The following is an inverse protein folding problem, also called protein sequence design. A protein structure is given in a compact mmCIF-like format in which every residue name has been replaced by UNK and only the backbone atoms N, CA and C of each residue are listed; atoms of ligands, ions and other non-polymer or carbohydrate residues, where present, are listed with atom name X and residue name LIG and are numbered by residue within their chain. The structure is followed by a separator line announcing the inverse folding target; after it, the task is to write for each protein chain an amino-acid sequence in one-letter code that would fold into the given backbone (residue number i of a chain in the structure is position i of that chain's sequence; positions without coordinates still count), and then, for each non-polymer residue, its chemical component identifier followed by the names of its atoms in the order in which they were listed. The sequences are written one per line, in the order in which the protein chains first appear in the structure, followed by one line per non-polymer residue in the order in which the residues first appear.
data_IF_409320217833
#
_entry.id   IF_409320217833
#
_cell.length_a   1.000
_cell.length_b   1.000
_cell.length_c   1.000
_cell.angle_alpha   90.00
_cell.angle_beta   90.00
_cell.angle_gamma   90.00
#
_symmetry.space_group_name_H-M   'P 1'
#
loop_
_entity.id
_entity.type
_entity.pdbx_description
1 polymer ?
#
# COMPACT_ATOMS: atom_id res chain seq x y z
N UNK A 1 -18.87 22.14 -9.38
CA UNK A 1 -20.11 21.60 -10.09
C UNK A 1 -19.94 20.30 -10.38
N UNK A 2 -20.41 18.98 -9.93
CA UNK A 2 -20.44 18.20 -10.17
C UNK A 2 -21.02 17.54 -11.67
N UNK A 3 -20.58 17.13 -12.41
CA UNK A 3 -20.66 16.52 -13.95
C UNK A 3 -20.79 15.20 -14.43
N UNK A 4 -21.45 14.48 -14.19
CA UNK A 4 -21.27 13.12 -14.12
C UNK A 4 -21.50 12.53 -16.29
N UNK A 5 -20.72 12.34 -16.32
CA UNK A 5 -20.87 11.60 -17.76
C UNK A 5 -21.60 9.78 -17.37
N UNK A 6 -22.46 9.40 -17.99
CA UNK A 6 -23.03 8.10 -17.69
C UNK A 6 -23.23 7.80 -19.38
N UNK A 7 -22.19 6.29 -19.55
CA UNK A 7 -22.51 5.74 -20.82
C UNK A 7 -23.65 4.82 -20.74
N UNK A 8 -24.63 5.11 -21.41
CA UNK A 8 -25.90 4.47 -22.25
C UNK A 8 -25.67 3.16 -22.96
N UNK A 9 -25.39 1.58 -22.44
CA UNK A 9 -24.80 0.72 -23.09
C UNK A 9 -26.68 0.89 -24.54
N UNK A 10 -27.56 0.93 -23.79
CA UNK A 10 -29.08 1.16 -24.46
C UNK A 10 -29.06 1.72 -25.48
N UNK A 11 -28.25 2.63 -25.84
CA UNK A 11 -28.95 3.48 -27.08
C UNK A 11 -27.46 4.36 -27.58
N UNK A 12 -25.83 3.33 -27.00
CA UNK A 12 -24.54 4.02 -27.51
C UNK A 12 -24.39 5.74 -27.48
N UNK A 13 -24.93 6.17 -26.68
CA UNK A 13 -24.99 7.81 -26.53
C UNK A 13 -24.11 7.90 -24.63
N UNK A 14 -23.47 8.98 -24.96
CA UNK A 14 -23.22 9.64 -23.50
C UNK A 14 -23.82 10.52 -23.20
N UNK A 15 -24.66 10.88 -21.70
CA UNK A 15 -25.39 11.81 -21.49
C UNK A 15 -24.60 12.11 -20.21
N UNK A 16 -24.74 13.91 -20.26
CA UNK A 16 -23.67 14.55 -19.45
C UNK A 16 -25.06 15.39 -18.46
N UNK A 17 -24.88 15.16 -17.50
CA UNK A 17 -26.03 15.56 -16.08
C UNK A 17 -25.55 16.57 -15.32
N UNK A 18 -26.10 17.63 -15.47
CA UNK A 18 -25.24 18.93 -14.41
C UNK A 18 -26.53 19.10 -13.87
N UNK A 19 -25.84 19.59 -12.36
CA UNK A 19 -26.50 19.96 -11.08
C UNK A 19 -27.92 20.42 -11.36
N UNK A 20 -28.11 21.38 -12.57
CA UNK A 20 -29.40 22.06 -12.59
C UNK A 20 -30.22 21.38 -13.37
N UNK A 21 -30.22 19.68 -13.49
CA UNK A 21 -31.07 18.96 -14.61
C UNK A 21 -31.28 19.45 -16.00
N UNK A 22 -30.45 20.18 -16.78
CA UNK A 22 -30.49 19.77 -18.36
C UNK A 22 -29.60 19.10 -18.73
N UNK A 23 -30.63 18.15 -19.69
CA UNK A 23 -30.00 17.02 -20.52
C UNK A 23 -29.24 17.40 -21.52
N UNK A 24 -28.10 17.52 -21.89
CA UNK A 24 -27.22 17.33 -23.00
C UNK A 24 -27.30 16.26 -23.92
N UNK A 25 -27.60 15.62 -24.85
CA UNK A 25 -27.65 14.73 -25.87
C UNK A 25 -26.78 14.66 -26.69
N UNK A 26 -25.71 14.12 -27.17
CA UNK A 26 -24.64 14.00 -28.37
C UNK A 26 -24.86 12.99 -29.15
N UNK A 27 -25.60 12.91 -30.35
CA UNK A 27 -25.55 11.20 -31.29
C UNK A 27 -24.89 11.20 -31.57
N UNK A 28 -23.81 9.75 -31.15
CA UNK A 28 -22.60 8.91 -31.78
C UNK A 28 -23.43 8.71 -33.37
N UNK A 29 -22.93 9.17 -33.76
CA UNK A 29 -23.23 8.40 -35.38
C UNK A 29 -22.78 6.81 -35.14
N UNK A 30 -23.25 5.57 -35.81
CA UNK A 30 -22.26 4.71 -36.33
C UNK A 30 -21.46 4.64 -37.68
N UNK A 31 -20.69 5.25 -37.36
CA UNK A 31 -18.79 5.27 -37.86
C UNK A 31 -17.58 4.41 -37.41
N UNK A 32 -17.46 3.35 -37.91
CA UNK A 32 -16.37 2.32 -36.89
C UNK A 32 -14.82 3.17 -37.48
N UNK A 33 -14.20 4.37 -36.70
CA UNK A 33 -13.72 5.01 -37.12
C UNK A 33 -12.07 4.35 -36.25
N UNK A 34 -11.00 4.15 -37.01
CA UNK A 34 -9.41 4.10 -36.36
C UNK A 34 -9.12 4.65 -35.24
N UNK A 35 -8.89 4.15 -34.29
CA UNK A 35 -8.65 4.35 -32.84
C UNK A 35 -7.95 5.71 -32.73
N UNK A 36 -7.35 6.62 -33.45
CA UNK A 36 -6.45 7.86 -33.93
C UNK A 36 -7.38 8.97 -33.73
N UNK A 37 -8.57 8.54 -34.01
CA UNK A 37 -9.72 9.67 -34.49
C UNK A 37 -10.49 10.35 -33.57
N UNK A 38 -10.29 8.85 -32.48
CA UNK A 38 -11.21 9.42 -31.57
C UNK A 38 -10.46 10.17 -30.63
N UNK A 39 -9.13 10.12 -30.61
CA UNK A 39 -8.74 11.18 -29.42
C UNK A 39 -9.05 12.27 -30.16
N UNK A 40 -8.54 12.75 -31.45
CA UNK A 40 -8.97 14.31 -31.88
C UNK A 40 -10.45 14.20 -31.95
N UNK A 41 -11.11 13.89 -31.87
CA UNK A 41 -12.50 14.74 -31.98
C UNK A 41 -12.58 14.84 -29.96
N UNK A 42 -12.18 14.09 -29.32
CA UNK A 42 -11.90 14.61 -28.06
C UNK A 42 -11.32 15.59 -27.37
N UNK A 43 -10.19 15.84 -28.45
CA UNK A 43 -9.60 17.27 -28.07
C UNK A 43 -10.13 18.25 -28.40
N UNK A 44 -11.00 18.19 -29.82
CA UNK A 44 -11.44 18.96 -30.29
C UNK A 44 -12.96 19.43 -29.53
N UNK A 45 -13.69 18.46 -29.02
CA UNK A 45 -14.17 18.61 -27.88
C UNK A 45 -14.35 19.28 -26.81
N UNK A 46 -12.86 19.17 -26.30
CA UNK A 46 -12.49 19.75 -24.83
C UNK A 46 -11.90 21.41 -25.34
N UNK A 47 -11.22 21.78 -26.40
CA UNK A 47 -11.14 22.90 -26.80
C UNK A 47 -12.24 23.50 -27.21
N UNK A 48 -13.45 22.95 -27.41
CA UNK A 48 -15.09 23.58 -27.96
C UNK A 48 -15.62 24.23 -26.62
N UNK A 49 -15.34 23.61 -25.50
CA UNK A 49 -15.76 23.67 -23.90
C UNK A 49 -14.97 24.49 -23.42
N UNK A 50 -13.99 24.59 -24.16
CA UNK A 50 -12.87 25.96 -23.10
C UNK A 50 -13.18 27.25 -23.90
N UNK A 51 -13.56 27.24 -25.31
CA UNK A 51 -13.97 28.60 -25.65
C UNK A 51 -15.09 29.21 -25.31
N UNK A 52 -16.15 28.62 -25.14
CA UNK A 52 -16.87 29.18 -24.33
C UNK A 52 -17.12 29.40 -23.02
N UNK A 53 -16.04 29.81 -22.06
CA UNK A 53 -15.93 30.17 -20.89
C UNK A 53 -15.03 31.32 -20.61
N UNK A 54 -15.63 32.41 -20.85
CA UNK A 54 -15.29 33.85 -20.19
C UNK A 54 -15.43 34.07 -18.64
N UNK A 55 -14.15 33.31 -18.09
CA UNK A 55 -14.05 33.79 -16.77
C UNK A 55 -12.95 33.33 -16.03
N UNK A 56 -11.53 33.48 -15.46
CA UNK A 56 -10.67 32.73 -14.87
C UNK A 56 -10.38 32.54 -13.62
N UNK A 57 -11.23 32.38 -13.56
CA UNK A 57 -11.68 31.89 -11.24
C UNK A 57 -12.03 30.65 -11.16
N UNK A 58 -11.95 29.36 -11.78
CA UNK A 58 -12.23 28.10 -11.51
C UNK A 58 -11.85 26.69 -12.47
N UNK A 59 -10.35 26.74 -12.85
CA UNK A 59 -10.29 25.29 -12.81
C UNK A 59 -10.84 24.19 -12.09
N UNK A 60 -12.60 24.05 -12.84
CA UNK A 60 -12.60 22.43 -12.42
C UNK A 60 -11.75 21.10 -13.42
N UNK A 61 -10.81 20.66 -12.48
CA UNK A 61 -10.36 19.55 -13.26
C UNK A 61 -11.63 18.28 -13.09
N UNK A 62 -12.29 18.25 -14.28
CA UNK A 62 -12.88 16.97 -14.83
C UNK A 62 -11.52 15.41 -14.51
N UNK A 63 -11.26 15.59 -13.26
CA UNK A 63 -10.80 13.70 -13.41
C UNK A 63 -11.79 12.84 -14.17
N UNK A 64 -11.72 12.09 -15.00
CA UNK A 64 -12.42 11.04 -15.75
C UNK A 64 -12.14 9.97 -14.59
N UNK A 65 -12.63 9.57 -13.93
CA UNK A 65 -11.71 8.56 -13.34
C UNK A 65 -12.42 7.25 -13.98
N UNK A 66 -11.66 6.11 -13.79
CA UNK A 66 -11.36 4.80 -14.38
C UNK A 66 -12.35 3.94 -13.93
N UNK A 67 -12.43 3.12 -14.57
CA UNK A 67 -13.50 1.83 -14.28
C UNK A 67 -13.37 1.21 -13.10
N UNK A 68 -11.77 0.74 -12.87
CA UNK A 68 -11.91 0.18 -11.52
C UNK A 68 -12.18 1.45 -9.96
N UNK A 69 -11.47 2.86 -10.43
CA UNK A 69 -11.96 4.03 -9.59
C UNK A 69 -13.71 4.00 -9.61
N UNK A 70 -14.33 3.83 -10.33
CA UNK A 70 -15.72 4.45 -10.55
C UNK A 70 -16.36 2.88 -10.01
N UNK A 71 -15.87 1.56 -9.84
CA UNK A 71 -16.30 0.74 -9.30
C UNK A 71 -16.07 0.62 -7.90
N UNK A 72 -14.71 1.38 -7.59
CA UNK A 72 -15.14 1.44 -6.01
C UNK A 72 -15.75 2.78 -5.67
N UNK A 73 -16.01 4.00 -5.94
CA UNK A 73 -16.95 4.57 -5.69
C UNK A 73 -18.06 4.68 -5.59
N UNK A 74 -18.51 3.43 -6.62
CA UNK A 74 -19.94 3.20 -6.33
C UNK A 74 -20.50 2.37 -5.53
N UNK A 75 -19.39 1.40 -4.76
CA UNK A 75 -19.64 0.25 -3.94
C UNK A 75 -19.77 1.49 -2.16
N UNK A 76 -18.72 2.47 -2.35
CA UNK A 76 -18.70 3.38 -1.19
C UNK A 76 -20.09 4.19 -1.14
N UNK A 77 -20.32 4.82 -2.19
CA UNK A 77 -21.63 5.56 -2.47
C UNK A 77 -23.06 4.85 -2.01
N UNK A 78 -23.30 3.45 -2.39
CA UNK A 78 -23.97 2.38 -2.11
C UNK A 78 -23.79 1.72 -0.31
N UNK A 79 -22.92 2.25 0.16
CA UNK A 79 -22.67 1.75 1.24
C UNK A 79 -22.25 0.48 1.90
N UNK A 80 -21.91 -0.09 0.83
CA UNK A 80 -21.15 -1.59 1.25
C UNK A 80 -19.57 -1.55 1.74
N UNK A 81 -18.97 -0.20 1.24
CA UNK A 81 -17.49 -0.29 1.45
C UNK A 81 -17.55 1.27 1.98
N UNK A 82 -16.37 1.41 3.45
CA UNK A 82 -16.13 2.48 3.58
C UNK A 82 -15.13 3.07 3.11
N UNK A 83 -15.47 4.49 2.98
CA UNK A 83 -14.17 5.15 2.17
C UNK A 83 -12.72 4.75 2.38
N UNK A 84 -11.76 4.52 1.69
CA UNK A 84 -9.96 4.56 2.29
C UNK A 84 -9.43 4.53 1.16
N UNK A 85 -8.74 5.94 1.44
CA UNK A 85 -7.48 6.29 0.67
C UNK A 85 -6.58 5.91 0.17
N UNK A 86 -6.16 4.75 1.09
CA UNK A 86 -5.35 3.37 -0.38
C UNK A 86 -5.83 2.42 -1.20
N UNK A 87 -7.02 2.62 -0.90
CA UNK A 87 -8.05 1.65 -1.50
C UNK A 87 -7.83 2.35 -3.32
N UNK A 88 -8.40 4.10 -3.03
CA UNK A 88 -8.96 4.91 -3.67
C UNK A 88 -6.92 5.01 -4.89
N UNK A 89 -6.28 5.47 -4.05
CA UNK A 89 -4.65 5.55 -4.87
C UNK A 89 -4.66 4.31 -5.25
N UNK A 90 -4.92 3.02 -4.92
CA UNK A 90 -4.44 1.75 -5.17
C UNK A 90 -5.55 1.45 -7.16
N UNK A 91 -6.94 1.70 -6.73
CA UNK A 91 -7.72 1.76 -7.91
C UNK A 91 -7.47 3.09 -8.80
N UNK A 92 -6.90 4.65 -8.58
CA UNK A 92 -6.15 5.13 -9.80
C UNK A 92 -4.90 4.25 -10.59
N UNK A 93 -3.97 3.81 -9.72
CA UNK A 93 -3.02 2.82 -9.85
C UNK A 93 -3.66 2.04 -10.99
N UNK A 94 -4.58 0.96 -10.56
CA UNK A 94 -5.16 0.34 -11.57
C UNK A 94 -5.59 0.65 -13.09
N UNK A 95 -6.30 1.30 -12.95
CA UNK A 95 -6.96 2.53 -13.88
C UNK A 95 -5.74 2.91 -14.83
N UNK A 96 -4.82 3.60 -14.27
CA UNK A 96 -3.31 3.72 -14.97
C UNK A 96 -2.66 2.62 -15.85
N UNK A 97 -2.99 1.36 -15.11
CA UNK A 97 -2.26 0.22 -15.79
C UNK A 97 -2.92 -0.47 -16.75
N UNK A 98 -4.63 -0.27 -16.88
CA UNK A 98 -5.47 -0.12 -17.62
C UNK A 98 -4.97 0.77 -18.70
N UNK A 99 -5.02 1.68 -19.05
CA UNK A 99 -4.50 2.90 -20.03
C UNK A 99 -3.36 2.51 -20.33
N UNK A 100 -2.13 2.18 -20.03
CA UNK A 100 -1.08 1.61 -20.16
C UNK A 100 -1.14 0.32 -21.25
N UNK A 101 -1.54 -0.39 -20.82
CA UNK A 101 -1.75 -1.67 -21.47
C UNK A 101 -2.82 -1.81 -22.58
N UNK A 102 -3.43 -0.65 -22.72
CA UNK A 102 -4.28 -0.37 -23.95
C UNK A 102 -3.47 0.07 -25.27
N UNK A 103 -1.96 0.82 -24.81
CA UNK A 103 -1.26 1.18 -25.62
C UNK A 103 0.11 0.03 -26.26
N UNK A 104 -0.08 -0.91 -25.48
CA UNK A 104 1.18 -1.85 -25.06
C UNK A 104 0.63 -3.42 -26.33
N UNK A 105 1.61 -3.32 -27.21
CA UNK A 105 1.54 -4.58 -28.08
C UNK A 105 2.90 -5.30 -27.85
N UNK A 106 2.39 -6.23 -27.27
CA UNK A 106 3.29 -7.33 -26.93
C UNK A 106 4.63 -7.98 -28.51
N UNK A 107 5.13 -7.34 -28.50
CA UNK A 107 5.88 -8.34 -29.79
C UNK A 107 6.12 -7.06 -30.70
N UNK A 108 5.58 -5.93 -30.90
CA UNK A 108 5.24 -5.25 -31.91
C UNK A 108 6.62 -4.64 -32.53
N UNK A 109 7.67 -5.15 -32.45
CA UNK A 109 8.73 -5.04 -33.39
C UNK A 109 9.46 -6.20 -33.93
N UNK A 110 8.37 -6.27 -35.21
CA UNK A 110 8.71 -6.98 -36.12
C UNK A 110 10.44 -6.87 -36.63
N UNK A 111 11.15 -7.37 -37.54
CA UNK A 111 12.21 -7.65 -37.73
C UNK A 111 12.87 -6.38 -37.90
N UNK A 112 11.85 -5.51 -38.43
CA UNK A 112 12.48 -4.00 -38.98
C UNK A 112 12.12 -2.82 -37.53
N UNK A 113 11.76 -3.40 -37.11
CA UNK A 113 11.13 -2.73 -35.85
C UNK A 113 12.38 -2.82 -34.62
N UNK A 114 12.86 -3.56 -34.68
CA UNK A 114 14.25 -4.09 -33.96
C UNK A 114 15.72 -2.99 -34.87
N UNK A 115 15.19 -3.01 -35.82
CA UNK A 115 16.20 -2.37 -36.61
C UNK A 115 16.09 -0.67 -36.13
N UNK A 116 14.98 -0.25 -36.27
CA UNK A 116 14.71 1.13 -35.81
C UNK A 116 14.52 1.46 -34.47
N UNK A 117 14.60 0.71 -33.31
CA UNK A 117 15.11 1.36 -32.53
C UNK A 117 13.56 1.70 -31.53
N UNK A 118 12.57 1.06 -32.32
CA UNK A 118 11.52 1.15 -31.33
C UNK A 118 11.15 -0.06 -30.66
N UNK A 119 11.28 -0.32 -29.52
CA UNK A 119 10.73 -1.11 -28.52
C UNK A 119 9.61 -0.13 -27.95
N UNK A 120 8.38 -1.02 -28.60
CA UNK A 120 7.26 -0.36 -27.07
C UNK A 120 8.00 -1.00 -25.47
N UNK A 121 7.76 0.24 -24.60
CA UNK A 121 8.54 -0.25 -23.71
C UNK A 121 7.11 -1.11 -23.22
N UNK A 122 7.76 -2.23 -21.97
CA UNK A 122 6.81 -3.14 -21.48
C UNK A 122 6.83 -1.84 -20.07
N UNK A 123 5.03 -2.41 -19.87
CA UNK A 123 4.36 -0.96 -18.89
C UNK A 123 4.87 -1.63 -17.57
N UNK A 124 5.47 -0.66 -16.74
CA UNK A 124 5.49 -1.34 -15.39
C UNK A 124 4.34 -2.03 -14.89
N UNK A 125 4.20 -2.88 -13.93
CA UNK A 125 3.38 -3.48 -13.57
C UNK A 125 2.91 -3.29 -11.93
N UNK A 126 1.80 -3.70 -11.15
CA UNK A 126 1.93 -3.55 -9.47
C UNK A 126 1.95 -4.26 -8.61
N UNK A 127 2.60 -4.18 -7.53
CA UNK A 127 2.74 -4.98 -7.13
C UNK A 127 2.10 -4.52 -5.43
N UNK A 128 0.58 -4.66 -5.22
CA UNK A 128 -0.04 -4.19 -4.02
C UNK A 128 0.22 -5.06 -2.94
N UNK A 129 0.82 -4.54 -1.68
CA UNK A 129 0.77 -5.24 -0.48
C UNK A 129 0.22 -4.83 0.75
N UNK A 130 0.15 -5.22 1.93
CA UNK A 130 -0.37 -4.88 3.33
C UNK A 130 -0.85 -5.89 3.89
N UNK A 131 -1.74 -5.58 5.03
CA UNK A 131 -2.44 -6.55 5.84
C UNK A 131 -3.44 -7.08 5.27
N UNK A 132 -3.98 -7.95 6.03
CA UNK A 132 -5.45 -9.48 5.39
C UNK A 132 -6.54 -8.13 5.33
N UNK A 133 -7.44 -8.43 4.50
CA UNK A 133 -8.91 -7.67 4.40
C UNK A 133 -8.64 -6.13 4.11
N UNK A 134 -7.66 -6.05 3.69
CA UNK A 134 -7.62 -4.05 2.73
C UNK A 134 -8.45 -4.19 1.18
N UNK A 135 -8.72 -5.21 0.78
CA UNK A 135 -9.72 -5.39 -0.43
C UNK A 135 -8.62 -5.64 -1.48
N UNK A 136 -7.17 -5.63 -1.46
CA UNK A 136 -5.95 -6.11 -2.64
C UNK A 136 -6.90 -6.78 -3.61
N UNK A 137 -7.18 -8.13 -3.14
CA UNK A 137 -7.83 -9.41 -4.27
C UNK A 137 -9.04 -8.77 -4.89
N UNK A 138 -9.80 -8.30 -4.11
CA UNK A 138 -10.96 -7.31 -4.48
C UNK A 138 -10.80 -6.38 -5.76
N UNK A 139 -9.47 -5.22 -5.32
CA UNK A 139 -9.41 -4.91 -6.57
C UNK A 139 -8.63 -5.13 -7.68
N UNK A 140 -7.90 -6.11 -7.59
CA UNK A 140 -7.26 -7.19 -8.95
C UNK A 140 -8.42 -7.64 -9.17
N UNK A 141 -9.40 -8.05 -8.96
CA UNK A 141 -10.77 -8.66 -9.30
C UNK A 141 -11.11 -7.64 -10.19
N UNK A 142 -11.63 -6.63 -10.46
CA UNK A 142 -12.29 -6.05 -10.98
C UNK A 142 -11.02 -5.22 -12.13
N UNK A 143 -9.65 -5.40 -11.89
CA UNK A 143 -8.88 -4.76 -12.75
C UNK A 143 -8.59 -5.88 -13.89
N UNK A 144 -8.83 -7.27 -13.29
CA UNK A 144 -8.50 -7.97 -13.89
C UNK A 144 -9.38 -8.00 -15.07
N UNK A 145 -11.29 -8.48 -14.69
CA UNK A 145 -12.41 -8.23 -15.48
C UNK A 145 -12.37 -7.00 -16.44
N UNK A 146 -11.53 -5.80 -15.91
CA UNK A 146 -11.83 -4.32 -16.93
C UNK A 146 -10.65 -5.08 -17.65
N UNK A 147 -9.51 -5.83 -17.67
CA UNK A 147 -8.31 -5.68 -18.74
C UNK A 147 -8.96 -6.41 -20.00
N UNK A 148 -9.10 -5.44 -20.88
CA UNK A 148 -9.34 -5.56 -22.31
C UNK A 148 -7.95 -6.08 -22.93
N UNK A 149 -7.16 -7.36 -22.33
CA UNK A 149 -5.77 -7.49 -22.93
C UNK A 149 -5.26 -8.91 -22.70
N UNK A 150 -5.05 -9.51 -23.64
CA UNK A 150 -5.01 -10.74 -24.07
C UNK A 150 -4.00 -11.23 -24.75
N UNK A 151 -2.96 -12.74 -24.26
CA UNK A 151 -3.90 -13.46 -23.58
C UNK A 151 -3.04 -12.91 -21.91
N UNK A 152 -4.11 -13.32 -20.64
CA UNK A 152 -3.90 -12.64 -19.79
C UNK A 152 -4.41 -13.98 -18.66
N UNK A 153 -3.87 -14.18 -17.53
CA UNK A 153 -4.10 -15.18 -16.85
C UNK A 153 -4.00 -14.56 -15.33
N UNK A 154 -4.53 -15.66 -14.49
CA UNK A 154 -4.44 -14.86 -13.14
C UNK A 154 -4.50 -16.63 -12.48
N UNK A 155 -3.49 -16.51 -11.25
CA UNK A 155 -3.67 -18.04 -10.18
C UNK A 155 -2.88 -17.67 -9.09
N UNK A 156 -3.09 -18.25 -8.15
CA UNK A 156 -2.12 -18.07 -6.80
C UNK A 156 -0.65 -18.13 -6.77
N UNK A 157 -0.08 -17.33 -6.59
CA UNK A 157 1.68 -17.65 -6.91
C UNK A 157 2.02 -18.78 -6.17
N UNK A 158 1.76 -19.74 -5.41
CA UNK A 158 2.32 -21.12 -5.03
C UNK A 158 1.76 -22.14 -6.17
N UNK A 159 0.67 -22.10 -6.57
CA UNK A 159 -0.08 -22.85 -7.36
C UNK A 159 1.13 -22.43 -9.16
N UNK A 160 1.24 -21.29 -9.58
CA UNK A 160 2.14 -20.57 -10.15
C UNK A 160 3.98 -21.57 -10.18
N UNK A 161 4.11 -20.96 -8.89
CA UNK A 161 5.17 -21.82 -9.00
C UNK A 161 5.56 -23.14 -9.02
N UNK A 162 4.06 -24.27 -8.20
CA UNK A 162 4.47 -25.89 -8.73
C UNK A 162 4.44 -25.45 -10.27
N UNK A 163 3.80 -25.31 -10.77
CA UNK A 163 3.83 -25.32 -12.58
C UNK A 163 5.26 -24.76 -13.06
N UNK A 164 5.81 -23.95 -12.75
CA UNK A 164 7.01 -23.91 -13.25
C UNK A 164 8.05 -25.19 -12.81
N UNK A 165 7.89 -25.77 -11.75
CA UNK A 165 8.88 -26.58 -11.08
C UNK A 165 8.22 -27.90 -12.25
N UNK A 166 7.10 -27.77 -12.26
CA UNK A 166 6.82 -29.34 -13.20
C UNK A 166 6.97 -28.72 -15.01
N UNK A 167 7.54 -27.45 -15.22
CA UNK A 167 7.54 -27.45 -16.52
C UNK A 167 9.02 -27.78 -16.48
N UNK A 168 10.22 -26.91 -15.38
CA UNK A 168 11.32 -27.37 -15.43
C UNK A 168 11.70 -28.77 -15.53
N UNK A 169 10.95 -29.52 -14.52
CA UNK A 169 11.64 -30.93 -14.84
C UNK A 169 10.83 -31.58 -16.10
N UNK A 170 9.62 -31.51 -16.61
CA UNK A 170 9.52 -31.66 -17.96
C UNK A 170 10.79 -31.46 -19.25
N UNK A 171 11.14 -30.16 -18.56
CA UNK A 171 12.36 -30.33 -19.66
C UNK A 171 13.50 -30.21 -19.40
N UNK A 172 13.53 -30.77 -18.28
CA UNK A 172 14.57 -31.25 -18.30
C UNK A 172 15.04 -33.26 -18.74
N UNK A 173 14.21 -33.41 -18.66
CA UNK A 173 13.66 -34.92 -18.87
C UNK A 173 13.73 -35.06 -20.59
N UNK A 174 13.45 -33.78 -21.26
CA UNK A 174 14.15 -34.12 -22.91
C UNK A 174 15.73 -33.98 -22.92
N UNK A 175 15.57 -35.14 -24.24
CA UNK A 175 16.97 -34.72 -24.91
C UNK A 175 17.16 -33.94 -25.96
N UNK A 176 18.76 -33.77 -26.09
CA UNK A 176 19.39 -32.60 -26.83
C UNK A 176 18.48 -32.11 -27.88
N UNK A 177 17.56 -32.90 -29.02
CA UNK A 177 16.82 -32.82 -30.02
C UNK A 177 15.40 -32.90 -29.67
N UNK A 178 14.82 -32.99 -28.97
CA UNK A 178 13.57 -32.85 -28.16
C UNK A 178 13.64 -31.73 -27.74
N UNK A 179 14.25 -30.94 -27.06
CA UNK A 179 14.71 -29.38 -26.42
C UNK A 179 14.62 -28.27 -27.68
N UNK A 180 15.54 -28.79 -29.08
CA UNK A 180 15.66 -27.95 -30.30
C UNK A 180 14.12 -28.48 -31.35
N UNK A 181 13.44 -29.29 -31.17
CA UNK A 181 12.59 -29.26 -31.83
C UNK A 181 11.01 -28.84 -30.83
N UNK A 182 11.52 -28.14 -29.66
CA UNK A 182 10.47 -27.01 -29.28
C UNK A 182 9.71 -26.22 -29.40
N UNK A 183 8.87 -25.63 -29.33
CA UNK A 183 8.46 -24.41 -29.94
C UNK A 183 8.42 -23.46 -28.63
N UNK A 184 9.22 -23.51 -27.74
CA UNK A 184 9.59 -22.61 -26.62
C UNK A 184 11.33 -22.42 -26.75
N UNK A 185 12.20 -23.07 -27.68
CA UNK A 185 13.23 -23.17 -27.67
C UNK A 185 13.81 -21.87 -27.55
N UNK A 186 14.91 -21.55 -26.67
CA UNK A 186 15.74 -20.30 -27.13
C UNK A 186 16.92 -20.51 -27.23
N UNK A 187 17.27 -20.05 -28.55
CA UNK A 187 18.63 -20.14 -29.06
C UNK A 187 20.24 -19.68 -27.73
N UNK A 188 21.12 -20.11 -27.19
CA UNK A 188 22.23 -20.02 -26.85
C UNK A 188 21.61 -20.59 -25.42
N UNK A 189 20.79 -20.95 -24.79
CA UNK A 189 19.92 -21.24 -23.46
C UNK A 189 20.96 -23.19 -22.97
N UNK A 190 21.67 -23.69 -23.76
CA UNK A 190 21.93 -24.52 -24.01
C UNK A 190 21.02 -25.56 -23.13
N UNK A 191 20.98 -26.15 -21.98
CA UNK A 191 20.89 -27.12 -20.88
C UNK A 191 19.47 -26.50 -19.97
N UNK A 192 19.83 -25.32 -19.89
CA UNK A 192 19.23 -24.27 -19.11
C UNK A 192 17.59 -24.12 -19.37
N UNK A 193 17.14 -24.79 -18.28
CA UNK A 193 15.05 -24.44 -18.40
C UNK A 193 15.06 -23.01 -18.59
N UNK A 194 15.20 -21.96 -17.64
CA UNK A 194 14.59 -21.07 -17.33
C UNK A 194 13.82 -20.26 -18.56
N UNK A 195 14.76 -20.12 -19.47
CA UNK A 195 14.86 -19.12 -20.63
C UNK A 195 13.67 -20.05 -21.81
N UNK A 196 13.59 -21.21 -21.75
CA UNK A 196 12.21 -22.21 -22.69
C UNK A 196 11.03 -21.71 -21.94
N UNK A 197 11.28 -22.07 -20.29
CA UNK A 197 9.83 -21.96 -19.49
C UNK A 197 9.49 -20.76 -19.48
N UNK A 198 9.82 -19.79 -18.93
CA UNK A 198 9.38 -18.25 -19.15
C UNK A 198 8.95 -17.78 -20.38
N UNK A 199 9.71 -18.42 -21.69
CA UNK A 199 8.32 -18.49 -23.02
C UNK A 199 7.31 -19.05 -22.99
N UNK A 200 7.82 -19.94 -23.03
CA UNK A 200 6.27 -20.93 -22.45
C UNK A 200 5.20 -20.14 -22.04
N UNK A 201 5.69 -19.88 -20.87
CA UNK A 201 4.62 -19.15 -19.79
C UNK A 201 3.85 -17.62 -20.88
N UNK A 202 5.14 -16.90 -21.20
CA UNK A 202 4.90 -15.82 -22.19
C UNK A 202 4.32 -15.72 -23.04
N UNK A 203 3.76 -17.50 -24.25
CA UNK A 203 3.32 -17.64 -24.85
C UNK A 203 1.08 -17.85 -24.47
N UNK A 204 1.59 -18.30 -23.22
CA UNK A 204 0.15 -18.21 -22.44
C UNK A 204 -0.39 -17.50 -22.39
N UNK A 205 0.31 -16.20 -21.56
CA UNK A 205 -0.11 -15.29 -20.88
C UNK A 205 1.24 -13.81 -20.88
N UNK A 206 0.38 -13.00 -21.12
CA UNK A 206 1.18 -11.45 -21.49
C UNK A 206 1.20 -10.92 -20.39
N UNK A 207 -0.30 -11.02 -19.58
CA UNK A 207 -0.62 -10.09 -18.20
C UNK A 207 -0.87 -11.38 -17.34
N UNK A 208 0.05 -10.83 -16.40
CA UNK A 208 -0.21 -12.28 -15.34
C UNK A 208 -0.46 -11.62 -14.12
N UNK A 209 -1.32 -11.83 -13.46
CA UNK A 209 -2.40 -11.66 -12.00
C UNK A 209 -2.24 -12.65 -11.17
N UNK A 210 -0.93 -12.01 -9.86
CA UNK A 210 -0.64 -12.78 -8.96
C UNK A 210 -1.59 -13.13 -7.80
N UNK A 211 -2.48 -13.72 -6.98
CA UNK A 211 -3.13 -13.85 -5.97
C UNK A 211 -1.68 -13.94 -5.04
N UNK A 212 -1.72 -13.47 -3.43
CA UNK A 212 -0.90 -14.16 -2.33
C UNK A 212 0.59 -14.20 -2.77
N UNK A 213 0.99 -13.52 -3.61
CA UNK A 213 2.39 -13.48 -4.10
C UNK A 213 3.26 -13.35 -2.75
N UNK A 214 3.78 -14.81 -2.10
CA UNK A 214 4.49 -15.06 -1.28
C UNK A 214 5.90 -16.30 -1.57
N UNK A 215 6.90 -15.63 -1.15
CA UNK A 215 7.89 -17.03 -1.14
C UNK A 215 8.36 -17.55 0.37
N UNK A 216 8.39 -18.79 0.23
CA UNK A 216 9.10 -19.58 1.78
C UNK A 216 10.17 -20.66 1.33
N UNK A 217 10.19 -21.01 -0.14
CA UNK A 217 11.29 -22.33 -0.21
C UNK A 217 12.35 -21.53 -0.75
N UNK A 218 13.28 -21.95 -0.71
CA UNK A 218 14.70 -21.71 -1.58
C UNK A 218 14.98 -21.88 -2.55
N UNK A 219 14.35 -23.07 -3.50
CA UNK A 219 14.05 -23.62 -4.32
C UNK A 219 13.29 -22.51 -5.23
N UNK A 220 12.38 -22.03 -4.73
CA UNK A 220 11.28 -21.01 -5.34
C UNK A 220 12.26 -19.73 -5.56
N UNK A 221 12.79 -19.28 -4.53
CA UNK A 221 13.52 -18.11 -4.07
C UNK A 221 15.05 -17.86 -5.41
N UNK A 222 15.11 -19.32 -5.50
CA UNK A 222 16.83 -19.10 -6.38
C UNK A 222 16.23 -19.42 -7.63
N UNK A 223 15.32 -19.69 -8.57
CA UNK A 223 14.54 -19.59 -9.76
C UNK A 223 14.30 -18.07 -9.77
N UNK A 224 13.44 -17.32 -8.64
CA UNK A 224 12.91 -16.30 -9.02
C UNK A 224 13.19 -15.22 -9.80
N UNK A 225 14.19 -14.49 -9.61
CA UNK A 225 15.52 -13.82 -10.28
C UNK A 225 15.74 -13.96 -11.58
N UNK A 226 15.96 -15.38 -11.97
CA UNK A 226 16.14 -15.25 -13.66
C UNK A 226 14.77 -15.50 -13.98
N UNK A 227 13.74 -16.40 -13.70
CA UNK A 227 12.15 -16.30 -14.41
C UNK A 227 12.09 -15.49 -14.16
N UNK A 228 11.97 -14.14 -13.41
CA UNK A 228 11.37 -12.76 -13.94
C UNK A 228 12.42 -11.65 -14.54
N UNK A 229 13.38 -12.07 -14.29
CA UNK A 229 14.16 -11.02 -15.78
C UNK A 229 13.83 -11.68 -16.67
N UNK A 230 13.91 -13.07 -17.43
CA UNK A 230 13.25 -13.33 -18.27
C UNK A 230 11.66 -13.13 -19.22
N UNK A 231 10.90 -12.98 -17.72
CA UNK A 231 9.48 -12.97 -18.27
C UNK A 231 9.51 -11.12 -19.08
N UNK A 232 10.13 -10.16 -17.48
CA UNK A 232 9.52 -8.62 -17.81
C UNK A 232 10.85 -8.47 -18.92
N UNK A 233 12.57 -8.94 -19.09
CA UNK A 233 13.21 -8.02 -20.24
C UNK A 233 12.90 -8.58 -21.24
N UNK A 234 12.87 -10.16 -21.69
CA UNK A 234 13.14 -10.46 -22.67
C UNK A 234 11.78 -10.77 -23.32
N UNK A 235 10.45 -11.32 -22.25
CA UNK A 235 9.37 -11.38 -23.26
C UNK A 235 8.33 -10.81 -23.10
N UNK A 236 8.28 -9.70 -22.28
CA UNK A 236 7.29 -8.38 -22.10
C UNK A 236 6.37 -9.03 -21.36
N UNK A 237 6.40 -9.38 -20.46
CA UNK A 237 5.46 -9.94 -19.53
C UNK A 237 4.61 -8.72 -18.65
N UNK A 238 4.00 -8.38 -18.22
CA UNK A 238 3.10 -7.42 -17.44
C UNK A 238 3.03 -8.07 -16.19
N UNK A 239 3.03 -7.85 -14.81
CA UNK A 239 2.67 -8.56 -13.99
C UNK A 239 2.00 -7.40 -12.83
N UNK A 240 1.14 -7.89 -12.21
CA UNK A 240 0.00 -7.01 -11.24
C UNK A 240 -0.08 -8.18 -9.61
N UNK A 241 0.07 -8.09 -8.61
CA UNK A 241 0.11 -8.95 -7.86
C UNK A 241 0.04 -8.23 -6.61
N UNK A 242 -0.87 -9.30 -6.02
CA UNK A 242 -1.18 -8.84 -4.01
C UNK A 242 -0.55 -9.72 -3.50
N UNK A 243 0.09 -9.00 -2.05
CA UNK A 243 0.75 -9.88 -0.95
C UNK A 243 0.51 -8.86 0.30
N UNK A 244 0.89 -10.17 1.11
CA UNK A 244 0.64 -9.48 2.48
C UNK A 244 2.43 -9.06 3.08
N UNK A 245 3.26 -9.04 2.73
CA UNK A 245 4.77 -8.75 2.70
C UNK A 245 4.68 -7.43 1.89
N UNK A 246 5.36 -6.56 2.28
CA UNK A 246 6.65 -5.95 1.47
C UNK A 246 7.80 -6.31 0.41
N UNK A 247 8.32 -6.08 -0.88
CA UNK A 247 9.28 -6.66 -1.08
C UNK A 247 11.13 -6.90 -0.11
N UNK A 248 10.30 -5.77 0.75
CA UNK A 248 11.99 -5.72 1.59
C UNK A 248 11.56 -7.37 2.44
N UNK A 249 10.75 -7.71 3.08
CA UNK A 249 9.91 -8.84 3.99
C UNK A 249 10.17 -9.98 3.23
N UNK A 250 9.58 -10.33 1.77
CA UNK A 250 9.80 -10.99 1.05
C UNK A 250 11.27 -12.21 1.77
N UNK A 251 11.04 -13.39 2.04
CA UNK A 251 11.92 -14.63 1.89
C UNK A 251 12.70 -13.42 3.11
N UNK A 252 12.24 -13.40 4.05
CA UNK A 252 12.84 -12.66 5.47
C UNK A 252 13.22 -14.16 5.93
N UNK A 253 14.77 -14.08 6.62
CA UNK A 253 14.85 -14.90 7.42
C UNK A 253 15.02 -16.11 6.61
N UNK A 254 15.25 -15.90 4.95
CA UNK A 254 15.44 -17.25 4.20
C UNK A 254 16.97 -18.07 4.27
N UNK A 255 16.91 -19.25 4.08
CA UNK A 255 18.35 -19.72 4.03
C UNK A 255 19.00 -19.05 2.46
N UNK A 256 20.17 -18.82 2.66
CA UNK A 256 20.66 -17.87 1.48
C UNK A 256 20.08 -16.86 0.67
N UNK A 257 19.58 -15.72 1.96
CA UNK A 257 18.48 -14.67 1.19
C UNK A 257 19.28 -13.86 0.58
N UNK A 258 20.63 -13.50 0.76
CA UNK A 258 21.52 -12.35 -0.22
C UNK A 258 21.23 -13.22 -1.97
N UNK A 259 21.19 -14.42 -2.05
CA UNK A 259 20.88 -15.15 -3.14
C UNK A 259 18.99 -14.29 -3.99
N UNK A 260 18.67 -14.29 -3.46
CA UNK A 260 17.39 -13.72 -3.74
C UNK A 260 17.31 -12.03 -3.65
N UNK A 261 17.95 -11.18 -3.16
CA UNK A 261 17.96 -9.73 -3.18
C UNK A 261 18.06 -9.36 -4.12
N UNK A 262 18.43 -9.73 -5.36
CA UNK A 262 18.85 -9.31 -6.81
C UNK A 262 17.47 -9.35 -7.50
N UNK A 263 16.32 -10.18 -6.89
CA UNK A 263 15.05 -9.96 -7.46
C UNK A 263 14.61 -8.91 -6.60
N UNK A 264 14.48 -8.48 -5.59
CA UNK A 264 13.93 -8.03 -4.83
C UNK A 264 14.33 -5.92 -5.48
N UNK A 265 15.23 -6.04 -5.44
CA UNK A 265 16.05 -4.91 -5.96
C UNK A 265 15.47 -4.73 -7.51
N UNK A 266 15.21 -5.67 -8.82
CA UNK A 266 14.27 -5.73 -9.62
C UNK A 266 13.25 -5.28 -9.66
N UNK A 267 12.83 -5.48 -8.23
CA UNK A 267 10.88 -5.27 -8.75
C UNK A 267 10.76 -3.94 -8.61
N UNK A 268 10.72 -2.49 -8.02
CA UNK A 268 11.08 -1.46 -8.81
C UNK A 268 11.24 -0.95 -10.00
N UNK A 269 11.78 -1.67 -10.37
CA UNK A 269 12.24 -1.33 -12.08
C UNK A 269 10.85 -1.88 -13.11
N UNK A 270 10.65 -2.66 -12.59
CA UNK A 270 9.57 -3.58 -13.50
C UNK A 270 7.87 -3.30 -12.97
N UNK A 271 7.81 -3.32 -11.39
CA UNK A 271 6.63 -3.03 -10.70
C UNK A 271 6.41 -1.81 -9.98
N UNK A 272 5.65 -0.73 -10.34
CA UNK A 272 5.37 0.14 -9.31
C UNK A 272 4.77 -0.80 -8.01
N UNK A 273 5.47 -0.16 -6.48
CA UNK A 273 5.06 -0.81 -5.44
C UNK A 273 3.80 0.22 -4.99
N UNK A 274 2.77 -0.50 -4.54
CA UNK A 274 1.72 0.40 -3.52
C UNK A 274 1.73 -0.74 -2.62
N UNK A 275 1.59 0.55 -1.52
CA UNK A 275 1.63 0.17 0.05
C UNK A 275 0.01 -0.12 0.50
N UNK A 276 -0.49 -1.05 1.24
CA UNK A 276 -2.20 -0.53 1.60
C UNK A 276 -1.71 -0.53 3.02
N UNK A 277 -0.02 -0.68 3.60
CA UNK A 277 0.00 -0.32 5.43
C UNK A 277 0.92 1.27 5.09
N UNK A 278 0.27 1.64 4.38
CA UNK A 278 1.24 2.82 3.39
C UNK A 278 0.83 4.31 4.52
N UNK A 279 0.44 3.67 6.04
CA UNK A 279 0.67 4.70 7.14
C UNK A 279 1.83 3.73 7.59
N UNK A 280 2.38 2.71 7.56
CA UNK A 280 3.09 2.06 8.60
C UNK A 280 4.36 3.06 7.82
N UNK A 281 4.61 2.74 6.45
CA UNK A 281 6.26 2.97 6.15
C UNK A 281 6.27 4.57 5.87
N UNK A 282 4.96 4.94 5.69
CA UNK A 282 4.80 7.26 6.00
C UNK A 282 4.90 7.22 7.13
N UNK A 283 4.66 6.50 8.60
CA UNK A 283 4.74 6.54 9.74
C UNK A 283 6.46 6.50 10.32
N UNK A 284 6.93 5.22 9.37
CA UNK A 284 8.55 4.99 10.26
C UNK A 284 9.23 5.80 9.57
N UNK A 285 8.79 6.95 8.43
CA UNK A 285 9.59 7.62 7.97
C UNK A 285 9.32 9.22 8.66
N UNK A 286 8.07 9.65 9.04
CA UNK A 286 7.53 10.65 10.06
C UNK A 286 8.37 10.42 11.40
N UNK A 287 8.46 9.20 11.77
CA UNK A 287 9.06 9.22 12.90
C UNK A 287 10.80 8.98 12.82
N UNK A 288 11.03 8.32 12.20
CA UNK A 288 12.22 8.61 11.65
C UNK A 288 13.41 10.29 11.17
N UNK A 289 12.15 10.90 11.02
CA UNK A 289 12.41 12.37 10.37
C UNK A 289 12.75 13.56 11.40
N UNK A 290 12.19 13.14 13.03
CA UNK A 290 12.02 13.98 14.06
C UNK A 290 12.04 13.35 15.43
N UNK A 291 12.94 13.37 16.71
CA UNK A 291 12.77 12.70 17.64
C UNK A 291 11.60 12.77 18.21
N UNK A 292 10.96 11.79 18.67
CA UNK A 292 10.04 11.04 19.65
C UNK A 292 9.78 11.41 20.98
N UNK A 293 11.24 12.16 21.50
CA UNK A 293 10.92 12.60 23.29
C UNK A 293 11.37 14.36 23.13
N UNK A 294 10.49 14.76 23.78
CA UNK A 294 11.03 16.15 23.54
C UNK A 294 10.97 16.99 25.18
N UNK A 295 11.94 17.30 25.89
CA UNK A 295 12.04 17.58 27.13
C UNK A 295 13.38 18.78 27.14
N UNK A 296 13.08 20.43 27.54
CA UNK A 296 11.97 20.20 28.52
C UNK A 296 10.51 20.70 28.29
N UNK A 297 9.63 20.79 28.99
CA UNK A 297 8.46 21.46 28.67
C UNK A 297 8.24 22.95 28.39
N UNK A 298 7.65 23.09 27.49
CA UNK A 298 7.41 24.42 26.71
C UNK A 298 7.22 25.13 25.23
N UNK A 299 7.39 26.03 24.95
CA UNK A 299 7.26 26.38 23.55
C UNK A 299 7.80 25.53 22.42
N UNK A 300 8.87 24.80 22.33
CA UNK A 300 9.72 24.25 21.49
C UNK A 300 8.93 22.47 21.53
N UNK A 301 8.77 22.22 22.91
CA UNK A 301 8.12 20.81 23.22
C UNK A 301 7.01 20.33 22.61
N UNK A 302 6.35 21.81 22.92
CA UNK A 302 4.65 22.18 22.52
C UNK A 302 4.48 22.45 20.48
N UNK A 303 5.38 22.54 19.80
CA UNK A 303 5.41 23.24 18.83
C UNK A 303 6.19 21.50 18.03
N UNK A 304 7.07 21.01 18.63
CA UNK A 304 7.12 19.39 18.10
C UNK A 304 6.32 18.52 18.54
N UNK A 305 5.18 18.72 19.31
CA UNK A 305 3.78 17.42 19.62
C UNK A 305 3.28 17.93 18.20
N UNK A 306 2.90 19.84 18.24
CA UNK A 306 1.97 19.75 17.09
C UNK A 306 2.24 19.48 15.63
N UNK A 307 3.85 19.56 15.87
CA UNK A 307 4.19 19.06 14.07
C UNK A 307 4.17 17.23 14.04
N UNK A 308 4.63 16.54 15.42
CA UNK A 308 4.42 14.69 15.35
C UNK A 308 3.23 15.03 14.71
N UNK A 309 1.59 15.53 15.28
CA UNK A 309 0.70 15.31 15.31
C UNK A 309 0.05 15.72 13.77
N UNK A 310 0.36 16.87 13.05
CA UNK A 310 0.50 17.24 11.63
C UNK A 310 1.04 16.14 10.62
N UNK A 311 2.35 16.01 10.73
CA UNK A 311 3.29 14.84 9.76
C UNK A 311 2.66 13.33 10.33
N UNK A 312 2.22 12.70 11.38
CA UNK A 312 1.59 11.58 11.69
C UNK A 312 0.35 11.40 11.24
N UNK A 313 -0.61 12.83 11.47
CA UNK A 313 -1.72 11.94 10.89
C UNK A 313 -2.09 13.15 9.65
N UNK A 314 -1.16 13.46 8.41
CA UNK A 314 -1.09 14.12 7.67
C UNK A 314 -1.85 15.50 7.77
N UNK A 315 -1.88 16.26 8.48
CA UNK A 315 -3.09 17.29 8.83
C UNK A 315 -4.55 16.82 9.24
N UNK A 316 -4.96 15.35 9.64
CA UNK A 316 -5.82 15.25 9.98
C UNK A 316 -6.42 15.69 10.98
N UNK A 317 -7.89 16.70 10.67
CA UNK A 317 -8.48 17.22 11.57
C UNK A 317 -8.86 15.66 12.61
N UNK A 318 -8.50 16.20 14.03
CA UNK A 318 -9.35 15.75 14.98
C UNK A 318 -10.56 15.06 15.34
N UNK A 319 -10.78 13.69 15.74
CA UNK A 319 -12.34 13.54 16.06
C UNK A 319 -12.27 12.86 17.30
N UNK A 320 -13.54 12.52 17.94
CA UNK A 320 -13.79 12.23 18.93
C UNK A 320 -13.68 10.50 18.96
N UNK A 321 -13.11 9.42 19.34
CA UNK A 321 -13.37 8.32 19.31
C UNK A 321 -13.55 7.90 20.79
N UNK A 322 -14.29 6.80 20.97
CA UNK A 322 -14.93 6.06 22.33
C UNK A 322 -14.75 4.68 22.38
N UNK A 323 -13.88 4.20 22.96
CA UNK A 323 -13.58 2.81 23.32
C UNK A 323 -14.18 2.67 24.31
N UNK A 324 -14.83 1.30 24.74
CA UNK A 324 -16.09 0.65 24.92
C UNK A 324 -14.87 -0.62 26.03
N UNK A 325 -14.75 -0.38 27.19
CA UNK A 325 -13.41 -1.53 27.70
C UNK A 325 -14.48 -2.12 28.95
N UNK A 326 -14.85 -3.22 29.66
CA UNK A 326 -15.27 -3.99 30.58
C UNK A 326 -16.52 -3.10 30.61
N UNK A 327 -17.33 -2.67 29.97
CA UNK A 327 -18.40 -1.67 30.12
C UNK A 327 -18.41 0.01 30.53
N UNK A 328 -17.20 0.08 30.44
CA UNK A 328 -17.04 1.36 31.01
C UNK A 328 -16.45 2.05 29.91
N UNK A 329 -16.80 3.43 28.89
CA UNK A 329 -16.26 4.41 28.27
C UNK A 329 -15.38 4.91 28.49
N UNK A 330 -14.37 5.23 27.51
CA UNK A 330 -13.01 6.44 27.51
C UNK A 330 -12.90 6.90 26.51
N UNK A 331 -13.39 8.09 26.97
CA UNK A 331 -13.44 9.45 25.61
C UNK A 331 -12.42 10.05 25.45
N UNK A 332 -12.01 10.37 23.92
CA UNK A 332 -10.94 10.82 24.00
C UNK A 332 -11.03 11.80 22.29
N UNK A 333 -10.86 12.96 22.71
CA UNK A 333 -11.22 13.82 21.63
C UNK A 333 -10.18 14.14 20.39
N UNK A 334 -8.72 13.88 20.76
CA UNK A 334 -8.29 14.22 19.95
C UNK A 334 -7.71 12.74 19.01
N UNK A 335 -7.99 12.12 17.73
CA UNK A 335 -7.91 10.92 17.41
C UNK A 335 -7.71 11.82 15.84
N UNK A 336 -6.63 10.40 15.73
CA UNK A 336 -7.08 10.84 14.04
C UNK A 336 -5.98 9.45 13.25
N UNK A 337 -6.93 9.11 12.22
CA UNK A 337 -5.92 8.08 11.57
C UNK A 337 -5.00 7.25 12.38
N UNK A 338 -5.62 6.53 13.35
CA UNK A 338 -5.12 5.49 14.62
C UNK A 338 -4.09 6.17 15.46
N UNK A 339 -4.02 7.31 15.50
CA UNK A 339 -3.27 8.04 16.11
C UNK A 339 -3.94 8.69 17.41
N UNK A 340 -3.42 8.85 19.22
CA UNK A 340 -3.96 9.42 19.94
C UNK A 340 -3.19 10.65 20.29
N UNK A 341 -3.52 11.42 20.43
CA UNK A 341 -3.25 12.56 20.78
C UNK A 341 -3.95 12.86 22.74
N UNK A 342 -3.14 12.72 23.53
CA UNK A 342 -3.85 13.06 24.86
C UNK A 342 -2.44 13.59 26.57
N UNK A 343 -2.98 13.92 27.07
CA UNK A 343 -2.05 14.78 28.10
C UNK A 343 -2.33 13.59 28.98
N UNK A 344 -0.62 13.89 30.04
CA UNK A 344 -0.82 12.82 31.06
C UNK A 344 -1.61 12.47 32.28
N UNK A 345 -2.24 13.67 32.61
CA UNK A 345 -3.13 14.05 33.33
C UNK A 345 -4.54 12.97 33.00
N UNK A 346 -5.05 13.26 31.81
CA UNK A 346 -6.27 11.88 31.30
C UNK A 346 -5.80 10.75 31.55
N UNK A 347 -4.13 10.73 31.13
CA UNK A 347 -3.67 9.36 30.72
C UNK A 347 -3.53 8.68 32.35
N UNK A 348 -3.01 9.12 32.97
CA UNK A 348 -2.19 8.50 34.10
C UNK A 348 -2.56 9.02 35.76
N UNK A 349 -3.35 10.18 35.79
CA UNK A 349 -4.01 10.95 36.75
C UNK A 349 -5.09 10.12 36.80
N UNK A 350 -5.95 10.34 35.82
CA UNK A 350 -7.43 9.25 35.90
C UNK A 350 -6.62 7.80 36.42
N UNK A 351 -8.13 7.49 37.08
CA UNK A 351 -8.22 6.54 37.49
C UNK A 351 -8.39 5.04 36.38
N UNK A 352 -7.66 4.27 35.80
CA UNK A 352 -7.55 3.75 34.37
C UNK A 352 -7.16 2.13 34.76
N UNK A 353 -7.50 1.32 34.83
CA UNK A 353 -7.52 -0.32 34.59
C UNK A 353 -6.45 -0.63 33.59
N UNK A 354 -5.25 -1.27 33.92
CA UNK A 354 -4.46 -2.37 33.03
C UNK A 354 -5.14 -2.61 31.90
N UNK A 355 -6.63 -3.08 32.00
CA UNK A 355 -7.65 -4.03 30.46
C UNK A 355 -7.76 -2.30 29.46
N UNK A 356 -7.78 -1.23 30.08
CA UNK A 356 -8.27 0.30 29.50
C UNK A 356 -6.69 0.50 28.49
N UNK A 357 -5.53 0.30 29.57
CA UNK A 357 -4.45 0.59 28.72
C UNK A 357 -3.87 -0.23 27.79
N UNK A 358 -3.99 -1.91 27.59
CA UNK A 358 -4.30 -2.49 26.63
C UNK A 358 -5.23 -2.40 25.48
N UNK A 359 -6.63 -1.83 25.85
CA UNK A 359 -7.66 -1.42 24.78
C UNK A 359 -6.88 -0.36 23.68
N UNK A 360 -6.41 0.85 24.64
CA UNK A 360 -5.73 1.76 24.20
C UNK A 360 -4.38 1.47 23.23
N UNK A 361 -3.76 0.69 24.14
CA UNK A 361 -2.36 0.51 22.78
C UNK A 361 -3.11 -0.16 21.53
N UNK A 362 -3.91 -1.46 21.68
CA UNK A 362 -4.62 -2.53 20.88
C UNK A 362 -5.54 -1.28 19.88
N UNK A 363 -5.83 -0.41 20.20
CA UNK A 363 -6.99 0.05 19.28
C UNK A 363 -6.00 1.57 18.47
N UNK A 364 -5.12 2.08 18.76
CA UNK A 364 -4.02 3.06 18.28
C UNK A 364 -3.06 2.69 18.09
N UNK A 365 -2.31 3.00 16.58
CA UNK A 365 -0.59 2.67 16.34
C UNK A 365 0.57 3.43 17.09
N UNK A 366 -0.17 4.57 17.16
CA UNK A 366 0.60 5.57 17.74
C UNK A 366 0.00 6.46 19.11
N UNK A 367 0.71 6.76 19.75
CA UNK A 367 0.18 7.30 21.05
C UNK A 367 1.08 8.91 21.60
N UNK A 368 0.89 9.86 21.26
CA UNK A 368 1.14 11.01 21.66
C UNK A 368 0.93 11.16 22.43
N UNK A 369 1.70 11.52 24.13
CA UNK A 369 1.05 11.87 25.27
C UNK A 369 2.03 12.93 25.89
N UNK A 370 1.31 14.45 25.92
CA UNK A 370 1.41 15.61 26.03
C UNK A 370 1.73 15.60 27.63
N UNK A 371 2.62 16.46 28.37
CA UNK A 371 2.85 17.42 29.67
C UNK A 371 3.22 15.90 30.74
N UNK A 372 4.04 15.29 30.27
CA UNK A 372 4.77 14.51 31.40
C UNK A 372 5.35 14.80 32.31
N UNK A 373 4.72 14.94 33.66
CA UNK A 373 5.84 16.08 34.50
C UNK A 373 6.51 14.95 35.07
N UNK A 374 7.45 15.58 36.16
CA UNK A 374 8.55 15.13 36.81
C UNK A 374 7.60 14.42 38.18
N UNK A 375 7.76 13.05 38.18
CA UNK A 375 6.45 12.74 39.02
C UNK A 375 7.46 12.42 40.73
N UNK A 376 6.80 12.98 41.14
CA UNK A 376 7.25 13.19 43.00
C UNK A 376 6.72 11.73 43.70
N UNK A 377 7.35 11.32 45.09
CA UNK A 377 6.38 10.48 45.84
C UNK A 377 4.91 10.66 45.77
N UNK A 378 3.88 11.64 45.66
CA UNK A 378 3.01 12.38 46.07
C UNK A 378 2.31 11.52 44.83
N UNK A 379 2.64 11.39 43.74
CA UNK A 379 2.16 11.02 42.41
C UNK A 379 2.80 9.34 42.57
N UNK A 380 2.62 8.58 42.79
CA UNK A 380 2.96 7.05 43.19
C UNK A 380 2.14 6.08 42.21
N UNK A 381 0.55 6.68 42.19
CA UNK A 381 -0.77 5.93 41.83
C UNK A 381 -0.23 6.75 40.08
N UNK A 382 -0.01 7.33 40.20
CA UNK A 382 0.08 8.34 38.52
C UNK A 382 1.30 7.62 37.60
N UNK A 383 2.61 7.20 38.60
CA UNK A 383 3.63 6.49 38.13
C UNK A 383 3.29 5.37 38.09
N UNK A 384 2.74 4.80 38.69
CA UNK A 384 2.34 3.28 38.79
C UNK A 384 1.77 3.02 37.14
N UNK A 385 0.87 4.12 37.49
CA UNK A 385 -0.60 3.90 36.07
C UNK A 385 0.56 4.36 34.87
N UNK A 386 1.56 5.55 34.84
CA UNK A 386 2.39 5.71 33.54
C UNK A 386 3.49 4.25 33.32
N UNK A 387 3.39 3.31 34.14
CA UNK A 387 4.32 2.37 34.32
C UNK A 387 3.53 1.20 33.46
N UNK A 388 2.28 0.95 33.65
CA UNK A 388 1.37 -0.23 33.32
C UNK A 388 0.99 0.46 31.66
N UNK A 389 1.03 1.83 31.72
CA UNK A 389 0.58 2.10 30.32
C UNK A 389 1.92 1.71 29.09
N UNK A 390 3.08 2.31 29.23
CA UNK A 390 4.26 2.13 28.62
C UNK A 390 4.41 0.87 28.64
N UNK A 391 4.21 -0.51 29.59
CA UNK A 391 4.23 -1.87 29.27
C UNK A 391 3.52 -2.33 28.46
N UNK A 392 1.80 -1.83 28.41
CA UNK A 392 1.08 -2.19 27.19
C UNK A 392 1.48 -1.26 25.90
N UNK A 393 1.94 -0.55 25.65
CA UNK A 393 2.43 0.30 24.60
C UNK A 393 3.61 -0.47 24.13
N UNK A 394 4.66 -1.08 24.61
CA UNK A 394 6.10 -1.93 24.32
C UNK A 394 5.35 -2.96 23.72
N UNK A 395 4.34 -3.28 24.84
CA UNK A 395 4.30 -4.92 24.34
C UNK A 395 3.28 -5.36 22.66
N UNK A 396 2.65 -4.33 22.71
CA UNK A 396 2.10 -4.15 21.25
C UNK A 396 2.82 -3.33 20.17
N UNK A 397 4.02 -3.21 20.66
CA UNK A 397 4.86 -1.78 19.46
C UNK A 397 4.16 -0.88 19.33
N UNK A 398 3.29 -0.51 19.94
CA UNK A 398 3.09 0.96 19.92
C UNK A 398 3.73 1.73 19.96
N UNK A 399 3.55 2.91 19.52
CA UNK A 399 4.73 3.95 19.00
C UNK A 399 4.67 4.87 19.92
N UNK A 400 5.55 5.87 20.21
CA UNK A 400 5.19 6.68 21.21
C UNK A 400 5.87 7.82 20.75
N UNK A 401 5.04 8.69 21.12
CA UNK A 401 5.85 10.21 21.19
C UNK A 401 5.63 11.26 22.18
N UNK A 402 6.32 11.90 23.02
CA UNK A 402 6.46 12.21 23.86
C UNK A 402 6.70 13.71 24.10
N UNK A 403 5.99 14.37 25.28
CA UNK A 403 6.82 16.01 25.87
C UNK A 403 6.63 15.52 27.34
N UNK A 404 8.24 15.54 27.89
CA UNK A 404 8.39 15.20 29.55
C UNK A 404 8.37 16.93 29.87
N UNK A 405 8.87 17.02 31.61
CA UNK A 405 9.57 17.87 31.99
C UNK A 405 10.98 17.57 32.54
N UNK A 406 11.41 16.52 32.23
CA UNK A 406 12.68 15.82 32.66
C UNK A 406 13.01 14.78 31.46
N UNK A 407 14.44 14.20 31.62
CA UNK A 407 14.78 13.45 30.66
C UNK A 407 14.39 11.61 31.24
N UNK A 408 13.40 10.46 30.47
CA UNK A 408 13.56 8.94 31.15
C UNK A 408 14.11 8.92 32.58
N UNK A 409 15.34 9.26 32.82
CA UNK A 409 15.54 8.78 34.11
C UNK A 409 15.37 9.05 35.22
N UNK A 410 15.04 10.64 34.81
CA UNK A 410 14.96 11.77 35.86
C UNK A 410 13.08 11.91 36.27
N UNK A 411 12.22 11.25 35.31
CA UNK A 411 11.23 11.01 35.45
C UNK A 411 10.26 10.53 36.81
N UNK A 412 10.85 9.90 37.74
CA UNK A 412 10.85 8.96 39.06
C UNK A 412 11.90 9.30 39.77
N UNK A 413 12.67 9.49 40.13
CA UNK A 413 13.58 9.30 41.04
C UNK A 413 13.61 8.65 42.58
N UNK A 414 12.56 9.10 43.15
CA UNK A 414 12.02 9.16 44.73
C UNK A 414 10.67 8.74 44.92
N UNK A 415 10.30 7.59 45.29
CA UNK A 415 8.68 6.93 45.54
C UNK A 415 8.89 5.77 46.00
N UNK A 416 7.92 4.96 46.25
CA UNK A 416 7.57 3.37 46.26
C UNK A 416 7.13 3.48 44.84
N UNK A 417 8.21 2.15 44.61
CA UNK A 417 8.21 1.65 42.66
C UNK A 417 9.05 1.83 41.75
N UNK A 418 10.11 3.12 42.72
CA UNK A 418 11.22 3.49 42.18
C UNK A 418 12.07 2.10 40.57
N UNK A 419 12.32 1.36 41.48
CA UNK A 419 12.87 -0.03 41.15
C UNK A 419 11.95 -0.68 39.14
N UNK A 420 11.04 -0.53 39.30
CA UNK A 420 9.83 -1.04 38.30
C UNK A 420 9.56 0.20 37.73
N UNK A 421 9.89 1.15 38.14
CA UNK A 421 10.46 2.23 37.12
C UNK A 421 11.44 2.40 36.54
N UNK A 422 12.69 1.63 36.82
CA UNK A 422 13.94 1.43 36.07
C UNK A 422 13.72 0.75 34.72
N UNK A 423 12.97 -0.37 34.58
CA UNK A 423 12.53 -0.85 33.75
C UNK A 423 11.64 -0.43 32.61
N UNK A 424 10.81 0.83 33.02
CA UNK A 424 9.78 1.76 32.25
C UNK A 424 11.45 3.05 31.36
N UNK A 425 12.36 3.56 32.68
CA UNK A 425 13.18 3.99 31.69
C UNK A 425 13.79 3.35 30.83
N UNK A 426 14.12 2.26 30.75
CA UNK A 426 14.72 1.67 29.87
C UNK A 426 14.11 1.22 28.82
N UNK A 427 12.62 0.62 28.91
CA UNK A 427 11.25 0.52 27.41
C UNK A 427 11.42 1.95 26.94
N UNK A 428 11.77 3.11 27.76
CA UNK A 428 11.10 4.33 27.12
C UNK A 428 12.91 4.74 25.95
N UNK A 429 13.97 4.27 26.84
CA UNK A 429 14.94 4.62 25.31
C UNK A 429 14.90 3.78 24.34
N UNK A 430 15.14 2.46 24.42
CA UNK A 430 14.84 1.89 23.73
C UNK A 430 13.58 2.38 22.91
N UNK A 431 12.01 2.75 23.13
CA UNK A 431 11.38 3.18 22.22
C UNK A 431 11.53 4.41 21.06
N UNK A 432 12.84 5.07 22.02
CA UNK A 432 13.33 6.31 21.28
C UNK A 432 14.40 5.60 19.48
N UNK A 433 14.47 4.23 19.68
CA UNK A 433 15.62 3.70 18.89
C UNK A 433 14.62 3.74 17.07
N UNK A 434 15.80 4.03 16.53
CA UNK A 434 15.14 3.88 14.77
C UNK A 434 14.87 2.27 14.61
N UNK A 435 15.40 0.81 15.73
CA UNK A 435 15.19 -0.39 15.26
C UNK A 435 14.10 -0.25 15.66
N UNK A 436 13.45 -0.14 17.01
CA UNK A 436 12.38 -0.08 17.77
C UNK A 436 11.24 0.52 17.02
N UNK A 437 11.30 1.47 16.01
CA UNK A 437 10.73 2.35 15.55
C UNK A 437 10.09 1.72 14.03
N UNK A 438 11.20 0.93 13.58
CA UNK A 438 11.35 0.00 12.70
C UNK A 438 9.98 -1.11 12.68
N UNK A 439 10.04 -1.62 13.88
CA UNK A 439 9.48 -3.00 14.02
C UNK A 439 8.30 -2.80 14.00
N UNK A 440 7.12 -3.84 12.95
CA UNK A 440 5.91 -4.19 12.71
C UNK A 440 5.25 -4.09 14.34
N UNK A 441 4.08 -3.61 14.09
CA UNK A 441 3.15 -3.37 15.82
C UNK A 441 2.93 -5.34 15.53
N UNK A 442 3.08 -5.78 17.23
CA UNK A 442 2.35 -6.97 17.28
C UNK A 442 0.67 -7.14 17.20
N UNK A 443 0.74 -8.18 16.79
CA UNK A 443 -0.73 -8.86 16.40
C UNK A 443 -0.90 -9.25 18.21
N UNK A 444 -1.49 -8.99 19.26
CA UNK A 444 -2.27 -9.40 20.06
C UNK A 444 -3.02 -10.92 19.95
N UNK A 445 -2.30 -11.88 20.17
CA UNK A 445 -3.52 -13.24 20.27
C UNK A 445 -4.65 -12.54 21.22
N UNK A 446 -5.86 -12.59 20.67
CA UNK A 446 -6.74 -12.52 21.80
C UNK A 446 -7.14 -13.92 21.91
N UNK A 447 -7.17 -14.19 22.93
CA UNK A 447 -7.11 -14.89 24.07
C UNK A 447 -8.80 -15.49 24.37
#
# INVERSE_FOLDING_TARGET
MNTDFIWDKSFKRYRLRTLTNETYSAKAFLWNPRRSEINRYFTALYSLALASWDSPSSYCRCEIMGPVQSRLEKRIVDGVLVRDDLQTEAAIALDARLAALTEYEPGGGGVLGRFLGNRTQVPRGLYMYGGVGRGKSMLMDWFYEEADFTPKCRTHFHAFMLDIHERINAWRKLDKDGRRASPHHVRGAGDDPIAPVARAIASEAKLLCFDEFHVTDITDAMILSRLFEALWIKEGVVVIATSNRSPNTLYENGLNRNLFLPFVDMMPEHLIIHAFDGDVDHRLRALKAAPVYHTPLGGEAEAAIAAAWVRLTRDGKPVKTDLLVQGRTLEFNRTARGVLLSDFEKLCEANRSPAEYLEIAQSFHTVIIENVPEMGAHMRNAAKRFVTLIDALYETRTKLVMSAEVEPAELYEKGDGVFEFERTVSRLMEMRTEDYMAQERGKGERS
#
